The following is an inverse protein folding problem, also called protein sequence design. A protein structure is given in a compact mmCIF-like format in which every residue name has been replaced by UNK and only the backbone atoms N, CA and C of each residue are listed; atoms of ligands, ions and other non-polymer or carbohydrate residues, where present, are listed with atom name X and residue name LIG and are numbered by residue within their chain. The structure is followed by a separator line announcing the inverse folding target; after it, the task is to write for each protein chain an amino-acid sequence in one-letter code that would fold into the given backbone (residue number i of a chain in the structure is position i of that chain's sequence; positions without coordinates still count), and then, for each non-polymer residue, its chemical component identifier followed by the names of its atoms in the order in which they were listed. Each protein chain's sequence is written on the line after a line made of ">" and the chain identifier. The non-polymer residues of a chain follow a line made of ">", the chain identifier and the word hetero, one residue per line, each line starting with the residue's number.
data_IF_559040342381
#
_entry.id   IF_559040342381
#
_cell.length_a   1.000
_cell.length_b   1.000
_cell.length_c   1.000
_cell.angle_alpha   90.00
_cell.angle_beta   90.00
_cell.angle_gamma   90.00
#
_symmetry.space_group_name_H-M   'P 1'
#
loop_
_entity.id
_entity.type
_entity.pdbx_description
1 polymer ?
#
# COMPACT_ATOMS: atom_id res chain seq x y z
N UNK A 1 -15.24 -13.82 13.10
CA UNK A 1 -14.90 -14.16 11.69
C UNK A 1 -13.31 -15.25 11.71
N UNK A 2 -13.36 -16.18 11.13
CA UNK A 2 -12.52 -16.84 10.98
C UNK A 2 -10.83 -16.24 10.29
N UNK A 3 -9.65 -16.67 10.74
CA UNK A 3 -8.59 -15.57 10.50
C UNK A 3 -7.50 -16.63 9.85
N UNK A 4 -7.30 -16.34 8.96
CA UNK A 4 -5.90 -17.24 8.24
C UNK A 4 -4.10 -16.31 8.23
N UNK A 5 -3.59 -16.33 9.06
CA UNK A 5 -2.29 -16.48 8.71
C UNK A 5 -1.65 -16.30 7.75
N UNK A 6 -0.92 -15.29 7.37
CA UNK A 6 -0.04 -15.52 5.86
C UNK A 6 1.31 -14.69 6.23
N UNK A 7 2.67 -14.50 5.55
CA UNK A 7 3.39 -14.03 5.43
C UNK A 7 2.87 -12.07 5.70
N UNK A 8 3.88 -11.50 6.54
CA UNK A 8 2.94 -10.05 6.94
C UNK A 8 1.57 -10.00 6.81
N UNK A 9 0.47 -10.35 7.39
CA UNK A 9 -0.94 -10.36 7.78
C UNK A 9 -1.55 -11.49 8.15
N UNK A 10 -3.17 -10.77 8.84
CA UNK A 10 -3.52 -11.78 9.28
C UNK A 10 -4.97 -11.81 9.00
N UNK A 11 -5.62 -12.45 7.57
CA UNK A 11 -6.48 -12.25 6.88
C UNK A 11 -8.08 -12.63 7.56
N UNK A 12 -8.95 -11.89 7.68
CA UNK A 12 -10.38 -12.19 7.90
C UNK A 12 -10.82 -12.68 7.02
N UNK A 13 -11.35 -13.95 6.80
CA UNK A 13 -11.95 -14.52 5.92
C UNK A 13 -13.63 -14.96 6.22
N UNK A 14 -14.79 -15.10 5.50
CA UNK A 14 -15.81 -15.69 5.48
C UNK A 14 -16.49 -17.37 4.78
N UNK A 15 -16.48 -18.07 4.79
CA UNK A 15 -16.79 -19.24 3.94
C UNK A 15 -18.23 -19.80 4.15
N UNK A 16 -18.61 -20.05 2.83
CA UNK A 16 -20.00 -20.35 2.40
C UNK A 16 -19.85 -21.48 1.40
N UNK A 17 -21.10 -22.51 2.00
CA UNK A 17 -21.37 -24.14 0.82
C UNK A 17 -19.90 -24.96 1.14
N UNK A 18 -20.28 -25.96 0.32
CA UNK A 18 -19.44 -27.31 -0.15
C UNK A 18 -19.22 -27.45 -1.64
N UNK A 19 -17.81 -27.39 -1.63
CA UNK A 19 -18.00 -27.84 -3.16
C UNK A 19 -16.57 -27.61 -3.26
N UNK A 20 -16.25 -27.14 -5.00
CA UNK A 20 -14.77 -27.14 -5.76
C UNK A 20 -14.72 -25.10 -5.04
N UNK A 21 -13.44 -24.70 -4.95
CA UNK A 21 -13.65 -23.69 -4.47
C UNK A 21 -13.60 -22.50 -5.04
N UNK A 22 -14.40 -21.26 -4.83
CA UNK A 22 -14.27 -20.27 -5.39
C UNK A 22 -13.74 -18.81 -4.64
N UNK A 23 -12.72 -18.30 -4.94
CA UNK A 23 -12.41 -16.97 -4.31
C UNK A 23 -12.58 -15.71 -4.46
N UNK A 24 -13.13 -14.88 -3.74
CA UNK A 24 -13.74 -13.19 -4.12
C UNK A 24 -12.35 -12.30 -4.34
N UNK A 25 -11.42 -11.77 -5.11
CA UNK A 25 -11.00 -10.93 -4.81
C UNK A 25 -11.49 -9.34 -4.86
N UNK A 26 -11.24 -8.59 -3.49
CA UNK A 26 -11.92 -7.31 -3.53
C UNK A 26 -10.91 -6.09 -4.21
N UNK A 27 -11.57 -5.46 -4.64
CA UNK A 27 -11.25 -3.93 -5.42
C UNK A 27 -10.88 -3.25 -4.58
N UNK A 28 -10.72 -1.73 -4.84
CA UNK A 28 -10.57 -1.01 -4.12
C UNK A 28 -11.19 -0.50 -2.81
N UNK A 29 -12.07 -0.74 -2.62
CA UNK A 29 -12.85 -0.96 -1.28
C UNK A 29 -12.22 -2.22 -0.40
N UNK A 30 -11.61 -2.72 -0.81
CA UNK A 30 -10.80 -3.75 -0.13
C UNK A 30 -11.29 -4.74 0.91
N UNK A 31 -12.75 -4.45 1.60
CA UNK A 31 -13.65 -5.49 1.67
C UNK A 31 -14.26 -6.90 1.07
N UNK A 32 -14.10 -7.81 1.91
CA UNK A 32 -15.25 -8.94 0.79
C UNK A 32 -16.57 -8.86 1.37
N UNK A 33 -17.01 -8.15 2.06
CA UNK A 33 -18.91 -8.00 2.41
C UNK A 33 -19.46 -7.89 0.95
N UNK A 34 -18.74 -6.55 -0.08
CA UNK A 34 -19.46 -6.91 -0.89
C UNK A 34 -19.55 -7.58 -2.21
N UNK A 35 -19.27 -8.74 -1.82
CA UNK A 35 -19.57 -9.86 -2.41
C UNK A 35 -20.08 -11.40 -1.67
N UNK A 36 -21.29 -10.87 -0.35
CA UNK A 36 -21.61 -11.66 0.22
C UNK A 36 -23.15 -12.44 -0.54
N UNK A 37 -23.63 -10.91 -1.51
CA UNK A 37 -24.90 -11.38 -1.97
C UNK A 37 -24.85 -12.68 -3.44
N UNK A 38 -23.78 -12.64 -3.79
CA UNK A 38 -23.02 -13.41 -4.96
C UNK A 38 -22.46 -14.39 -4.52
N UNK A 39 -21.26 -14.63 -3.46
CA UNK A 39 -20.84 -16.03 -2.83
C UNK A 39 -21.68 -16.62 -2.23
N UNK A 40 -22.59 -16.44 -1.35
CA UNK A 40 -23.76 -17.13 -1.23
C UNK A 40 -25.01 -17.71 -2.01
N UNK A 41 -25.31 -16.52 -3.48
CA UNK A 41 -25.40 -17.65 -4.33
C UNK A 41 -24.98 -18.92 -4.75
N UNK A 42 -23.72 -18.92 -4.56
CA UNK A 42 -22.82 -19.69 -5.52
C UNK A 42 -22.76 -21.01 -4.39
N UNK A 43 -22.80 -20.38 -3.16
CA UNK A 43 -22.77 -21.58 -2.19
C UNK A 43 -23.53 -22.90 -2.39
N UNK A 44 -24.12 -22.65 -3.39
CA UNK A 44 -25.19 -24.18 -3.52
C UNK A 44 -24.03 -25.23 -4.34
N UNK A 45 -23.14 -24.55 -5.37
CA UNK A 45 -22.10 -25.31 -5.96
C UNK A 45 -20.68 -25.43 -5.51
N UNK A 46 -20.57 -24.31 -4.81
CA UNK A 46 -19.13 -24.17 -4.66
C UNK A 46 -18.34 -23.58 -3.54
N UNK A 47 -17.53 -23.93 -2.58
CA UNK A 47 -17.03 -23.23 -1.42
C UNK A 47 -16.47 -22.10 -1.70
N UNK A 48 -17.51 -20.77 -1.34
CA UNK A 48 -17.35 -20.04 -1.88
C UNK A 48 -16.62 -19.23 -0.56
N UNK A 49 -15.73 -18.72 -1.09
CA UNK A 49 -14.88 -17.86 -0.09
C UNK A 49 -14.42 -16.10 -0.33
N UNK A 50 -15.06 -15.39 0.55
CA UNK A 50 -15.01 -13.80 0.71
C UNK A 50 -13.50 -13.38 1.91
N UNK A 51 -12.94 -12.50 1.48
CA UNK A 51 -12.26 -11.63 2.35
C UNK A 51 -11.88 -10.40 2.15
N UNK A 52 -11.03 -9.89 3.63
CA UNK A 52 -10.44 -8.45 3.33
C UNK A 52 -8.92 -8.40 3.21
N UNK A 53 -8.45 -7.50 2.01
CA UNK A 53 -7.48 -7.48 1.59
C UNK A 53 -6.40 -7.10 3.07
N UNK A 54 -5.12 -7.39 2.49
CA UNK A 54 -4.15 -6.88 3.96
C UNK A 54 -4.75 -5.19 4.57
N UNK A 55 -4.86 -5.18 5.71
CA UNK A 55 -4.44 -4.10 6.36
C UNK A 55 -6.28 -2.98 6.23
N UNK A 56 -7.01 -4.16 5.92
CA UNK A 56 -8.59 -3.75 5.28
C UNK A 56 -9.31 -4.17 6.62
N UNK A 57 -10.46 -3.14 7.16
CA UNK A 57 -11.63 -3.57 7.84
C UNK A 57 -10.62 -4.62 9.18
N UNK A 58 -11.35 -5.78 9.43
CA UNK A 58 -10.75 -7.40 10.10
C UNK A 58 -9.33 -8.13 10.13
N UNK A 59 -8.87 -7.75 8.76
CA UNK A 59 -7.27 -8.44 7.83
C UNK A 59 -6.47 -7.27 8.85
N UNK A 60 -5.73 -7.96 9.69
CA UNK A 60 -4.41 -6.79 10.38
C UNK A 60 -3.08 -7.27 9.68
N UNK A 61 -2.39 -6.55 9.34
CA UNK A 61 -0.97 -6.48 9.38
C UNK A 61 -0.07 -7.02 10.44
N UNK A 62 0.84 -8.35 10.31
CA UNK A 62 1.54 -8.91 11.01
C UNK A 62 3.06 -9.15 11.38
N UNK A 63 3.34 -8.28 10.36
CA UNK A 63 4.51 -7.70 10.04
C UNK A 63 4.78 -6.48 10.82
N UNK A 64 5.83 -6.07 11.30
CA UNK A 64 6.29 -4.58 11.08
C UNK A 64 5.84 -3.48 10.09
N UNK A 65 4.51 -3.88 8.86
CA UNK A 65 3.68 -3.30 9.02
C UNK A 65 4.44 -2.08 7.64
N UNK A 66 5.68 -2.57 7.39
CA UNK A 66 6.06 -1.12 6.77
C UNK A 66 6.61 -1.43 5.21
N UNK A 67 5.94 -0.80 4.29
CA UNK A 67 6.23 -1.48 2.71
C UNK A 67 7.53 -0.19 2.33
N UNK A 68 7.69 -0.91 1.51
CA UNK A 68 8.84 -0.38 0.71
C UNK A 68 8.35 -0.18 -0.54
N UNK A 69 8.28 0.86 -1.07
CA UNK A 69 7.45 1.86 -2.20
C UNK A 69 8.39 2.26 -2.96
N UNK A 70 8.66 1.71 -4.12
CA UNK A 70 9.38 2.22 -5.80
C UNK A 70 7.81 3.16 -5.84
N UNK A 71 8.18 4.13 -6.77
CA UNK A 71 7.34 4.81 -7.58
C UNK A 71 8.34 5.41 -8.38
N UNK A 72 7.50 5.59 -9.56
CA UNK A 72 8.31 6.21 -10.80
C UNK A 72 7.14 7.14 -11.38
N UNK A 73 7.99 8.37 -11.70
CA UNK A 73 7.45 9.51 -12.09
C UNK A 73 6.22 10.34 -11.07
N UNK A 74 5.19 10.33 -11.63
CA UNK A 74 3.96 11.20 -10.80
C UNK A 74 3.85 9.58 -9.39
N UNK A 75 3.82 8.95 -9.91
CA UNK A 75 4.16 7.82 -8.64
C UNK A 75 5.22 7.96 -7.98
N UNK A 76 6.32 8.84 -7.90
CA UNK A 76 6.95 8.97 -7.08
C UNK A 76 6.84 9.97 -6.01
N UNK A 77 5.85 10.86 -6.68
CA UNK A 77 5.04 11.89 -5.70
C UNK A 77 4.13 11.13 -4.89
N UNK A 78 3.59 10.43 -5.25
CA UNK A 78 2.23 9.59 -4.44
C UNK A 78 2.84 8.77 -3.67
N UNK A 79 4.79 8.10 -3.74
CA UNK A 79 4.79 7.38 -3.22
C UNK A 79 5.63 8.71 -1.88
N UNK A 80 6.22 9.05 -2.22
CA UNK A 80 6.29 10.28 -1.24
C UNK A 80 5.17 10.73 0.06
N UNK A 81 4.05 11.39 -1.01
CA UNK A 81 2.94 11.20 0.10
C UNK A 81 2.79 10.49 0.86
N UNK A 82 2.95 9.29 0.21
CA UNK A 82 2.04 7.88 1.19
C UNK A 82 2.98 7.87 2.45
N UNK A 83 4.45 8.38 2.43
CA UNK A 83 5.61 8.31 3.71
C UNK A 83 4.90 9.63 4.21
N UNK A 84 4.63 10.41 4.14
CA UNK A 84 4.49 11.90 5.18
C UNK A 84 3.70 11.39 5.47
N UNK A 85 1.77 10.98 4.94
CA UNK A 85 0.79 10.64 5.63
C UNK A 85 0.84 9.28 6.34
N UNK A 86 1.83 8.14 6.28
CA UNK A 86 1.62 7.17 7.02
C UNK A 86 3.08 6.48 7.27
N UNK A 87 3.79 7.49 8.16
CA UNK A 87 5.42 7.08 8.06
C UNK A 87 5.34 5.49 8.99
N UNK A 88 4.32 5.47 9.78
CA UNK A 88 4.59 4.19 9.97
C UNK A 88 4.03 2.57 9.45
N UNK A 89 3.84 3.12 8.60
CA UNK A 89 3.69 2.19 7.76
C UNK A 89 4.25 2.09 6.00
N UNK A 90 5.14 3.07 6.27
CA UNK A 90 6.14 3.19 4.77
C UNK A 90 7.71 2.68 5.60
N UNK A 91 8.62 1.85 5.26
CA UNK A 91 10.05 1.28 5.82
C UNK A 91 11.24 2.43 4.76
N UNK A 92 10.41 2.32 3.55
CA UNK A 92 11.26 2.55 2.44
C UNK A 92 10.71 3.40 1.49
N UNK A 93 10.93 4.40 0.31
CA UNK A 93 10.37 4.68 -0.68
C UNK A 93 11.93 5.16 -1.33
N UNK A 94 11.76 4.47 -2.65
CA UNK A 94 12.32 4.47 -3.84
C UNK A 94 11.93 5.78 -5.25
N UNK A 95 11.71 6.73 -5.11
CA UNK A 95 11.34 7.70 -5.46
C UNK A 95 12.21 7.68 -6.96
N UNK A 96 11.96 7.12 -8.66
CA UNK A 96 12.64 7.14 -9.56
C UNK A 96 11.74 8.29 -10.46
N UNK A 97 12.68 9.21 -11.12
CA UNK A 97 12.00 10.13 -11.70
C UNK A 97 11.30 11.25 -11.36
N UNK A 98 10.84 11.46 -10.12
CA UNK A 98 9.46 12.45 -10.10
C UNK A 98 10.16 13.46 -10.41
N UNK A 99 8.34 14.01 -11.35
CA UNK A 99 8.34 15.19 -11.99
C UNK A 99 8.76 16.22 -10.63
N UNK A 100 9.66 16.60 -11.19
CA UNK A 100 10.62 17.59 -10.02
C UNK A 100 10.34 19.11 -10.83
N UNK A 101 8.96 19.39 -10.90
CA UNK A 101 8.91 20.51 -11.59
C UNK A 101 8.64 21.62 -11.03
N UNK A 102 9.52 21.94 -9.74
CA UNK A 102 9.83 23.28 -8.75
C UNK A 102 11.85 22.61 -8.79
N UNK A 103 12.34 21.44 -8.77
CA UNK A 103 13.64 21.90 -8.73
C UNK A 103 14.07 22.28 -10.43
N UNK A 104 13.82 22.41 -11.35
CA UNK A 104 14.25 22.68 -12.53
C UNK A 104 13.92 24.64 -12.08
N UNK A 105 13.45 25.10 -11.65
CA UNK A 105 13.16 26.32 -11.70
C UNK A 105 13.54 27.22 -10.28
N UNK A 106 15.21 28.08 -10.48
CA UNK A 106 15.76 28.55 -9.49
C UNK A 106 14.76 29.68 -8.71
N UNK A 107 13.68 29.60 -9.04
CA UNK A 107 12.47 30.86 -8.79
C UNK A 107 11.55 30.66 -8.09
N UNK A 108 10.91 28.92 -7.94
CA UNK A 108 9.43 29.15 -7.27
C UNK A 108 9.76 27.66 -5.95
N UNK A 109 9.71 28.79 -4.76
CA UNK A 109 9.93 28.43 -3.57
C UNK A 109 8.64 27.68 -3.22
N UNK A 110 8.37 26.44 -3.26
CA UNK A 110 6.77 25.67 -2.78
C UNK A 110 7.12 24.23 -2.71
N UNK A 111 6.61 23.65 -1.67
CA UNK A 111 6.18 22.13 -1.81
C UNK A 111 7.76 21.05 -0.88
N UNK A 112 8.35 20.57 -2.47
CA UNK A 112 9.02 20.02 -1.84
C UNK A 112 10.50 20.05 -0.98
N UNK A 113 11.10 21.33 -0.98
CA UNK A 113 11.76 22.20 -0.26
C UNK A 113 11.24 22.25 1.45
N UNK A 114 10.01 22.46 1.34
CA UNK A 114 9.03 22.49 2.75
C UNK A 114 9.28 20.99 3.33
N UNK A 115 8.46 20.24 2.39
CA UNK A 115 8.22 18.47 2.50
C UNK A 115 9.76 18.67 3.60
N UNK A 116 11.11 18.69 2.81
CA UNK A 116 12.18 17.71 3.21
C UNK A 116 12.83 18.77 4.66
N UNK A 117 12.06 20.06 4.54
CA UNK A 117 12.88 21.12 5.59
C UNK A 117 12.04 20.47 6.97
N UNK A 118 10.68 20.43 6.58
CA UNK A 118 9.90 20.02 8.04
C UNK A 118 10.04 18.38 8.51
N UNK A 119 10.32 17.44 7.08
CA UNK A 119 10.80 16.26 7.69
C UNK A 119 12.14 15.86 8.85
N UNK A 120 13.09 16.73 7.85
CA UNK A 120 14.28 16.73 8.83
C UNK A 120 14.47 17.26 9.98
N UNK A 121 13.73 18.34 10.24
CA UNK A 121 13.49 19.11 11.33
C UNK A 121 12.81 18.30 12.51
N UNK A 122 11.79 17.50 12.21
CA UNK A 122 11.07 16.70 13.09
C UNK A 122 11.80 15.28 13.26
N UNK A 123 12.34 14.73 12.54
CA UNK A 123 12.81 12.67 12.32
C UNK A 123 14.13 13.16 12.37
N UNK A 124 15.03 13.74 11.82
CA UNK A 124 16.31 13.86 11.54
C UNK A 124 16.58 12.73 9.62
N UNK A 125 17.99 13.18 9.00
CA UNK A 125 18.07 12.71 7.93
C UNK A 125 18.06 11.34 7.02
N UNK A 126 18.20 10.11 8.34
CA UNK A 126 18.22 9.07 7.81
C UNK A 126 17.56 8.15 7.07
N UNK A 127 16.27 8.66 6.27
CA UNK A 127 15.06 7.97 5.62
C UNK A 127 14.92 8.00 4.16
N UNK A 128 15.94 8.61 3.90
CA UNK A 128 15.52 9.02 2.32
C UNK A 128 16.89 8.62 1.41
N UNK A 129 16.72 7.46 0.99
CA UNK A 129 18.23 7.43 -0.17
C UNK A 129 18.08 7.94 -1.54
N UNK A 130 18.45 8.64 -2.19
CA UNK A 130 18.50 9.13 -3.42
C UNK A 130 20.03 8.77 -4.02
N UNK A 131 19.93 7.17 -4.42
CA UNK A 131 21.01 6.91 -5.19
C UNK A 131 20.21 6.70 -6.51
N UNK A 132 20.31 7.34 -7.98
CA UNK A 132 20.79 7.03 -9.26
C UNK A 132 22.21 6.64 -9.92
N UNK A 133 22.69 5.42 -9.71
CA UNK A 133 23.78 5.33 -10.12
C UNK A 133 24.31 5.91 -11.50
N UNK A 134 24.72 6.42 -12.22
CA UNK A 134 24.85 7.03 -13.43
C UNK A 134 25.68 5.97 -14.12
N UNK A 135 24.33 5.54 -15.27
CA UNK A 135 24.14 4.35 -16.08
C UNK A 135 24.29 5.32 -17.63
N UNK A 136 25.37 5.79 -17.82
CA UNK A 136 25.66 6.56 -19.48
C UNK A 136 26.86 6.47 -19.65
N UNK A 137 27.74 5.05 -20.45
CA UNK A 137 28.70 5.26 -21.18
C UNK A 137 28.24 4.98 -22.41
#
# INVERSE_FOLDING_TARGET
>A
MPTLDVPGASLSYETHGSGPLIVFIPGGQGTGDVYHPIATALAAKYTSVTYDRRGFSASILTSDGTAVVFGSSSGAIVALFLLLSYPESIRTVIPHEPPAIDLQDRRADSGVSEVRREYVRRNGASNVQTEVGDAHR
#
